data_IF_234611965243
#
_entry.id   IF_234611965243
#
_cell.length_a   1.000
_cell.length_b   1.000
_cell.length_c   1.000
_cell.angle_alpha   90.00
_cell.angle_beta   90.00
_cell.angle_gamma   90.00
#
_symmetry.space_group_name_H-M   'P 1'
#
loop_
_entity.id
_entity.type
_entity.pdbx_description
1 polymer ?
#
# COMPACT_ATOMS: atom_id res chain seq x y z
N UNK A 1 9.06 6.81 -8.93
CA UNK A 1 8.45 6.88 -7.57
C UNK A 1 7.16 6.78 -7.56
N UNK A 2 6.36 7.81 -7.87
CA UNK A 2 4.91 7.71 -7.72
C UNK A 2 3.96 6.37 -7.70
N UNK A 3 3.82 5.43 -9.24
CA UNK A 3 3.66 4.59 -9.27
C UNK A 3 3.74 3.43 -8.57
N UNK A 4 5.04 3.14 -8.13
CA UNK A 4 5.66 2.35 -7.35
C UNK A 4 5.11 2.46 -5.57
N UNK A 5 4.65 3.65 -5.20
CA UNK A 5 4.35 4.38 -4.09
C UNK A 5 3.09 3.81 -4.10
N UNK A 6 2.08 4.34 -5.14
CA UNK A 6 0.64 3.31 -5.19
C UNK A 6 0.53 2.07 -5.47
N UNK A 7 1.15 1.21 -5.88
CA UNK A 7 1.44 0.04 -5.54
C UNK A 7 1.63 -0.41 -4.07
N UNK A 8 2.79 -0.17 -3.24
CA UNK A 8 2.95 -0.17 -1.98
C UNK A 8 1.60 0.22 -1.18
N UNK A 9 1.14 1.43 -1.52
CA UNK A 9 0.18 1.89 -0.81
C UNK A 9 -1.42 0.83 -0.93
N UNK A 10 -1.62 0.31 -2.04
CA UNK A 10 -2.21 -0.85 -2.48
C UNK A 10 -2.16 -2.40 -1.73
N UNK A 11 -0.98 -2.17 -1.54
CA UNK A 11 -0.60 -3.75 -0.39
C UNK A 11 -1.06 -2.72 1.57
N UNK A 12 -1.22 -1.75 1.67
CA UNK A 12 -1.59 -1.78 3.21
C UNK A 12 -2.98 -1.42 2.82
N UNK A 13 -3.41 -1.05 1.99
CA UNK A 13 -5.31 -1.30 2.05
C UNK A 13 -4.95 -2.74 2.11
N UNK A 14 -4.68 -3.64 0.97
CA UNK A 14 -5.12 -4.75 0.91
C UNK A 14 -4.63 -5.42 2.20
N UNK A 15 -3.95 -5.37 3.40
CA UNK A 15 -3.88 -5.60 4.15
C UNK A 15 -4.75 -5.41 5.42
N UNK A 16 -4.93 -3.93 5.63
CA UNK A 16 -6.46 -3.61 5.95
C UNK A 16 -7.63 -4.09 5.69
N UNK A 17 -8.17 -3.58 4.50
CA UNK A 17 -9.09 -5.17 4.32
C UNK A 17 -9.24 -6.42 4.35
N UNK A 18 -7.80 -7.13 4.66
CA UNK A 18 -8.34 -8.87 4.50
C UNK A 18 -7.94 -9.08 5.54
N UNK A 19 -7.47 -7.74 6.78
CA UNK A 19 -7.13 -8.25 8.35
C UNK A 19 -8.68 -7.59 9.02
N UNK A 20 -9.24 -6.64 8.39
CA UNK A 20 -10.70 -6.37 9.06
C UNK A 20 -11.38 -8.07 8.73
N UNK A 21 -11.39 -8.61 7.53
CA UNK A 21 -11.95 -9.50 7.39
C UNK A 21 -11.66 -10.73 8.15
N UNK A 22 -10.56 -10.68 8.46
CA UNK A 22 -9.93 -11.95 9.46
C UNK A 22 -10.55 -11.49 11.08
N UNK A 23 -10.36 -10.48 11.36
CA UNK A 23 -11.30 -10.56 12.61
C UNK A 23 -12.53 -10.41 12.94
N UNK A 24 -13.42 -10.46 11.62
CA UNK A 24 -14.61 -10.53 11.63
C UNK A 24 -15.15 -11.91 11.40
N UNK A 25 -14.31 -13.08 11.41
CA UNK A 25 -14.56 -14.47 11.23
C UNK A 25 -14.47 -15.04 12.48
N UNK A 26 -14.13 -14.24 13.41
CA UNK A 26 -14.02 -14.58 15.29
C UNK A 26 -15.36 -14.48 15.58
N UNK A 27 -16.12 -13.41 15.30
CA UNK A 27 -17.74 -12.91 15.67
C UNK A 27 -18.48 -14.08 14.40
N UNK A 28 -18.01 -13.99 13.52
CA UNK A 28 -18.99 -15.45 12.57
C UNK A 28 -19.24 -16.68 13.39
N UNK A 29 -18.26 -17.48 13.52
CA UNK A 29 -17.32 -19.00 14.19
C UNK A 29 -18.46 -18.29 15.57
N UNK A 30 -18.31 -17.52 16.65
CA UNK A 30 -19.24 -17.62 17.46
C UNK A 30 -21.08 -17.29 17.18
N UNK A 31 -21.01 -16.67 16.19
CA UNK A 31 -22.29 -16.26 15.68
C UNK A 31 -23.21 -17.71 15.17
N UNK A 32 -22.25 -18.37 14.65
CA UNK A 32 -22.81 -19.90 13.96
C UNK A 32 -22.83 -21.12 14.96
N UNK A 33 -22.15 -20.69 16.25
CA UNK A 33 -21.76 -21.53 17.11
C UNK A 33 -23.33 -21.51 18.31
N UNK A 34 -23.44 -19.62 18.75
CA UNK A 34 -24.92 -19.10 19.41
C UNK A 34 -25.85 -19.86 18.47
N UNK A 35 -25.80 -19.97 16.92
CA UNK A 35 -27.39 -20.36 16.43
C UNK A 35 -27.46 -21.93 16.13
N UNK A 36 -26.38 -23.14 16.42
CA UNK A 36 -26.36 -24.16 16.97
C UNK A 36 -25.94 -24.83 15.47
N UNK A 37 -25.56 -24.05 14.74
CA UNK A 37 -24.41 -24.24 13.16
C UNK A 37 -22.96 -25.05 13.93
N UNK A 38 -22.77 -25.81 15.01
CA UNK A 38 -21.59 -26.14 14.96
C UNK A 38 -19.99 -26.28 13.88
N UNK A 39 -20.89 -27.54 12.98
CA UNK A 39 -20.03 -27.93 12.00
C UNK A 39 -19.78 -26.81 11.27
N UNK A 40 -20.76 -25.98 10.79
CA UNK A 40 -19.93 -24.77 10.12
C UNK A 40 -18.98 -23.92 10.56
N UNK A 41 -19.40 -23.78 12.07
CA UNK A 41 -18.22 -22.88 12.56
C UNK A 41 -17.06 -23.53 12.83
N UNK A 42 -16.37 -25.07 12.96
CA UNK A 42 -15.50 -25.83 12.86
C UNK A 42 -15.04 -25.46 11.82
N UNK A 43 -15.65 -25.70 10.38
CA UNK A 43 -15.14 -25.83 9.09
C UNK A 43 -14.11 -24.40 8.80
N UNK A 44 -15.09 -22.88 9.30
CA UNK A 44 -14.32 -22.02 9.39
C UNK A 44 -13.09 -21.81 10.19
N UNK A 45 -13.73 -22.44 11.08
CA UNK A 45 -12.26 -22.03 12.05
C UNK A 45 -11.07 -22.94 11.49
N UNK A 46 -11.06 -24.21 10.45
CA UNK A 46 -9.87 -24.96 10.38
C UNK A 46 -9.81 -24.51 9.39
N UNK A 47 -10.45 -24.08 8.54
CA UNK A 47 -10.19 -23.90 7.14
C UNK A 47 -9.70 -22.43 6.88
N UNK A 48 -9.99 -21.55 7.81
CA UNK A 48 -9.74 -19.80 7.37
C UNK A 48 -9.03 -19.12 8.37
N UNK A 49 -9.37 -19.41 9.91
CA UNK A 49 -8.97 -18.75 10.68
C UNK A 49 -7.64 -18.77 10.30
N UNK A 50 -6.77 -17.84 10.87
CA UNK A 50 -5.29 -17.97 10.79
C UNK A 50 -4.69 -18.18 9.41
N UNK A 51 -5.03 -18.31 8.80
CA UNK A 51 -4.61 -18.98 7.49
C UNK A 51 -3.62 -17.93 6.48
N UNK A 52 -2.49 -18.13 6.21
CA UNK A 52 -1.57 -17.74 5.52
C UNK A 52 -2.70 -16.86 3.85
N UNK A 53 -2.11 -15.71 3.55
CA UNK A 53 -3.11 -15.75 2.52
C UNK A 53 -2.48 -16.09 1.21
N UNK A 54 -1.15 -16.08 1.28
CA UNK A 54 -0.36 -16.72 0.17
C UNK A 54 0.58 -18.12 0.86
N UNK A 55 1.54 -18.70 0.18
CA UNK A 55 2.63 -19.75 0.84
C UNK A 55 3.37 -18.49 1.99
N UNK A 56 3.22 -19.27 3.34
CA UNK A 56 4.23 -18.28 3.70
C UNK A 56 4.41 -17.49 4.43
N UNK A 57 3.23 -16.31 4.20
CA UNK A 57 2.46 -15.25 4.52
C UNK A 57 1.25 -15.06 4.70
N UNK A 58 1.46 -14.38 5.90
CA UNK A 58 -0.01 -13.11 6.67
C UNK A 58 0.43 -11.76 5.73
N UNK A 59 -0.98 -11.18 5.62
CA UNK A 59 -1.14 -10.08 4.58
C UNK A 59 0.13 -8.65 5.29
N UNK A 60 0.94 -8.92 6.85
CA UNK A 60 1.62 -7.59 7.17
C UNK A 60 2.95 -8.15 6.12
N UNK A 61 3.13 -9.48 6.72
CA UNK A 61 4.77 -9.68 5.63
C UNK A 61 4.38 -9.71 4.53
N UNK A 62 3.77 -9.57 3.64
CA UNK A 62 3.87 -9.32 2.22
C UNK A 62 4.02 -7.91 1.91
N UNK A 63 3.69 -7.12 2.90
CA UNK A 63 3.83 -5.57 3.22
C UNK A 63 5.72 -5.50 3.61
N UNK A 64 5.94 -5.88 4.50
CA UNK A 64 7.38 -6.04 4.61
C UNK A 64 8.61 -6.53 3.83
N UNK A 65 8.18 -7.56 3.01
CA UNK A 65 8.77 -8.03 1.87
C UNK A 65 8.86 -7.61 0.79
N UNK A 66 7.51 -6.59 0.12
CA UNK A 66 7.42 -5.82 -0.82
C UNK A 66 8.65 -4.53 -0.35
N UNK A 67 8.73 -3.84 0.98
CA UNK A 67 9.48 -2.92 1.60
C UNK A 67 10.89 -3.19 1.28
N UNK A 68 10.99 -4.39 1.55
CA UNK A 68 12.52 -5.09 1.76
C UNK A 68 13.35 -5.30 0.62
N UNK A 69 12.47 -5.89 -0.27
CA UNK A 69 12.62 -6.63 -1.71
C UNK A 69 12.79 -5.45 -2.79
N UNK A 70 12.00 -5.21 -2.76
CA UNK A 70 11.79 -3.87 -3.74
C UNK A 70 11.65 -2.47 -3.59
N UNK A 71 11.11 -1.81 -3.07
CA UNK A 71 10.38 -0.42 -2.48
C UNK A 71 11.24 0.34 -2.02
N UNK A 72 12.53 -0.27 -1.16
CA UNK A 72 13.70 0.45 -0.72
C UNK A 72 14.45 0.55 -1.76
N UNK A 73 15.13 -0.76 -2.72
CA UNK A 73 16.20 -0.67 -3.55
C UNK A 73 15.43 0.02 -4.91
N UNK A 74 14.28 0.63 -5.00
CA UNK A 74 13.73 0.92 -6.06
C UNK A 74 13.98 2.95 -5.78
N UNK A 75 13.39 3.11 -4.39
CA UNK A 75 13.81 4.16 -3.57
C UNK A 75 15.29 4.68 -3.61
N UNK A 76 15.62 4.04 -3.33
CA UNK A 76 17.38 4.80 -3.30
C UNK A 76 18.08 4.55 -4.41
N UNK A 77 17.77 3.87 -5.48
CA UNK A 77 18.35 3.76 -6.90
C UNK A 77 17.94 5.14 -7.48
N UNK A 78 16.63 5.58 -7.30
CA UNK A 78 15.70 6.66 -7.96
C UNK A 78 16.43 8.29 -7.31
N UNK A 79 16.40 8.02 -6.03
CA UNK A 79 17.23 9.20 -5.13
C UNK A 79 18.74 9.43 -5.87
N UNK A 80 19.48 8.25 -5.53
CA UNK A 80 20.84 8.71 -6.00
C UNK A 80 20.62 8.73 -7.25
N UNK A 81 19.75 8.89 -8.31
CA UNK A 81 20.12 8.94 -9.71
C UNK A 81 19.65 10.46 -9.76
N UNK A 82 18.47 10.92 -9.16
CA UNK A 82 18.24 12.50 -9.30
C UNK A 82 18.97 13.18 -8.54
N UNK A 83 19.39 12.65 -7.28
CA UNK A 83 20.65 13.71 -6.81
C UNK A 83 22.04 14.03 -7.81
N UNK A 84 22.19 12.82 -8.43
CA UNK A 84 22.93 13.32 -9.42
C UNK A 84 22.56 13.96 -10.70
N UNK A 85 21.67 13.66 -11.24
CA UNK A 85 21.22 14.84 -12.37
C UNK A 85 20.32 15.89 -12.21
N UNK A 86 19.63 15.90 -11.43
CA UNK A 86 18.70 16.65 -10.59
C UNK A 86 18.70 17.48 -9.71
N UNK A 87 19.88 17.92 -9.25
CA UNK A 87 20.31 18.34 -7.73
C UNK A 87 19.60 17.94 -6.76
N UNK A 88 18.96 16.68 -6.93
CA UNK A 88 17.64 16.59 -5.69
C UNK A 88 16.24 16.99 -5.79
N UNK A 89 15.84 17.66 -6.96
CA UNK A 89 14.89 18.58 -6.99
C UNK A 89 13.57 17.43 -7.38
N UNK A 90 12.59 17.32 -7.07
CA UNK A 90 11.59 16.83 -7.47
C UNK A 90 10.84 17.33 -8.20
N UNK A 91 9.71 16.78 -8.80
CA UNK A 91 8.81 16.85 -10.04
C UNK A 91 9.17 18.59 -10.82
N UNK A 92 10.58 17.73 -11.60
CA UNK A 92 11.40 18.63 -12.56
C UNK A 92 10.23 19.44 -13.53
N UNK A 93 9.75 17.47 -14.05
CA UNK A 93 8.89 18.09 -15.21
C UNK A 93 7.91 18.90 -15.23
N UNK A 94 7.07 18.78 -13.77
CA UNK A 94 5.89 19.71 -13.75
C UNK A 94 6.23 21.24 -13.12
N UNK A 95 7.02 21.50 -12.93
CA UNK A 95 7.56 22.68 -12.48
C UNK A 95 8.10 23.52 -13.69
N UNK A 96 8.88 22.56 -14.76
CA UNK A 96 8.80 23.06 -15.97
C UNK A 96 7.57 23.42 -16.95
N UNK A 97 6.97 22.76 -16.69
CA UNK A 97 5.46 23.08 -17.46
C UNK A 97 4.75 24.02 -16.28
N UNK A 98 4.58 24.46 -15.14
CA UNK A 98 4.37 25.12 -14.56
C UNK A 98 4.68 26.28 -14.50
N UNK A 99 6.21 26.35 -14.87
CA UNK A 99 7.03 27.72 -15.57
C UNK A 99 6.48 28.22 -16.85
N UNK A 100 6.35 27.10 -17.83
CA UNK A 100 6.27 27.54 -19.18
C UNK A 100 4.80 28.31 -19.38
N UNK A 101 3.66 27.78 -18.48
CA UNK A 101 2.21 28.24 -18.31
C UNK A 101 2.13 29.38 -17.79
N UNK A 102 3.30 29.87 -16.81
CA UNK A 102 3.10 31.09 -16.27
C UNK A 102 2.75 32.65 -17.08
N UNK A 103 1.89 33.56 -16.46
CA UNK A 103 1.68 34.35 -17.48
C UNK A 103 2.21 35.62 -16.45
N UNK A 104 2.74 36.51 -17.42
CA UNK A 104 3.54 37.66 -16.80
C UNK A 104 2.83 38.13 -16.10
N UNK A 105 2.81 38.98 -14.76
CA UNK A 105 2.12 40.13 -13.85
C UNK A 105 0.82 39.55 -13.79
N UNK A 106 0.53 38.14 -13.70
CA UNK A 106 -0.56 37.96 -13.02
C UNK A 106 -0.56 37.58 -11.72
N UNK A 107 -1.51 37.49 -10.61
CA UNK A 107 -1.42 37.98 -9.34
C UNK A 107 -0.88 35.88 -8.85
N UNK A 108 -1.97 35.19 -9.85
CA UNK A 108 -1.76 33.69 -8.98
C UNK A 108 -0.78 33.01 -9.95
N UNK A 109 0.04 33.49 -11.08
CA UNK A 109 1.01 32.86 -11.77
C UNK A 109 2.41 33.23 -11.61
N UNK A 110 2.58 32.97 -9.99
CA UNK A 110 4.12 33.50 -9.59
C UNK A 110 4.73 32.20 -9.56
N UNK A 111 6.08 32.30 -9.37
CA UNK A 111 7.32 31.13 -9.14
C UNK A 111 7.01 31.26 -7.04
N UNK A 112 6.77 30.32 -6.64
CA UNK A 112 7.47 30.00 -5.12
C UNK A 112 9.16 30.14 -4.62
#
# INVERSE_FOLDING_TARGET
>A
LETTERARGALYTFHQLTGSADLALDDAVRLLREAGHGGQADRVEREILGRNVIPGHWTFQIVEEYNSTYYEVFRTAEQEIRGRLAEGRDHLYEAEMKEARRTRGHPDHTAD
#
